data_IF_580750498121
#
_entry.id   IF_580750498121
#
_cell.length_a   1.000
_cell.length_b   1.000
_cell.length_c   1.000
_cell.angle_alpha   90.00
_cell.angle_beta   90.00
_cell.angle_gamma   90.00
#
_symmetry.space_group_name_H-M   'P 1'
#
loop_
_entity.id
_entity.type
_entity.pdbx_description
1 polymer ?
#
# COMPACT_ATOMS: atom_id res chain seq x y z
N UNK A 1 -32.72 34.87 36.77
CA UNK A 1 -32.12 33.97 35.68
C UNK A 1 -32.11 32.54 35.87
N UNK A 2 -33.44 32.02 35.52
CA UNK A 2 -33.51 30.61 36.02
C UNK A 2 -32.84 29.83 34.26
N UNK A 3 -31.52 28.88 34.68
CA UNK A 3 -30.82 28.54 33.84
C UNK A 3 -31.51 27.66 33.34
N UNK A 4 -31.91 27.35 31.88
CA UNK A 4 -32.77 26.98 31.18
C UNK A 4 -32.49 25.27 31.15
N UNK A 5 -33.17 24.14 31.77
CA UNK A 5 -32.51 22.92 31.87
C UNK A 5 -32.12 22.11 31.20
N UNK A 6 -32.02 22.55 29.19
CA UNK A 6 -31.64 22.08 28.34
C UNK A 6 -30.27 22.45 28.04
N UNK A 7 -30.13 23.78 28.83
CA UNK A 7 -28.61 24.66 28.81
C UNK A 7 -27.62 23.33 29.32
N UNK A 8 -28.08 22.78 30.08
CA UNK A 8 -27.66 22.61 31.75
C UNK A 8 -27.13 20.86 31.54
N UNK A 9 -28.33 20.60 30.42
CA UNK A 9 -28.28 18.93 30.01
C UNK A 9 -27.44 18.91 29.04
N UNK A 10 -27.12 19.89 27.62
CA UNK A 10 -26.28 20.41 27.07
C UNK A 10 -24.70 20.15 27.24
N UNK A 11 -24.33 20.95 28.48
CA UNK A 11 -23.17 21.27 28.57
C UNK A 11 -22.89 19.97 29.44
N UNK A 12 -23.57 18.99 30.14
CA UNK A 12 -23.65 17.60 30.83
C UNK A 12 -22.89 16.80 30.03
N UNK A 13 -23.72 16.51 28.97
CA UNK A 13 -23.41 15.77 27.61
C UNK A 13 -22.19 16.36 26.94
N UNK A 14 -21.69 17.32 26.60
CA UNK A 14 -20.16 17.82 26.19
C UNK A 14 -19.22 17.18 26.51
N UNK A 15 -19.66 17.48 28.13
CA UNK A 15 -18.48 17.24 28.92
C UNK A 15 -18.20 15.32 29.12
N UNK A 16 -19.61 14.66 28.83
CA UNK A 16 -18.95 13.49 28.76
C UNK A 16 -18.76 12.48 27.57
N UNK A 17 -18.93 13.57 26.60
CA UNK A 17 -18.55 13.03 25.17
C UNK A 17 -17.12 13.44 25.14
N UNK A 18 -16.45 14.35 25.91
CA UNK A 18 -15.30 14.15 25.62
C UNK A 18 -14.12 13.75 26.62
N UNK A 19 -15.26 13.29 27.79
CA UNK A 19 -14.45 12.07 28.38
C UNK A 19 -14.36 10.77 27.78
N UNK A 20 -15.62 10.43 26.92
CA UNK A 20 -15.72 9.55 25.66
C UNK A 20 -14.51 9.68 24.59
N UNK A 21 -14.36 10.37 24.66
CA UNK A 21 -13.06 10.81 23.45
C UNK A 21 -11.41 10.10 24.02
N UNK A 22 -11.57 10.70 25.20
CA UNK A 22 -9.85 10.26 25.70
C UNK A 22 -10.47 9.08 26.00
N UNK A 23 -11.56 8.15 26.59
CA UNK A 23 -11.36 6.83 26.67
C UNK A 23 -11.42 6.06 25.66
N UNK A 24 -11.54 6.84 24.11
CA UNK A 24 -11.68 5.88 23.15
C UNK A 24 -10.11 5.83 23.23
N UNK A 25 -9.59 6.95 23.03
CA UNK A 25 -8.01 7.22 22.69
C UNK A 25 -7.36 6.51 24.04
N UNK A 26 -7.30 6.36 24.88
CA UNK A 26 -6.56 5.58 25.66
C UNK A 26 -6.97 3.45 25.95
N UNK A 27 -8.02 3.25 24.69
CA UNK A 27 -8.25 2.36 24.46
C UNK A 27 -9.02 1.52 25.80
N UNK A 28 -9.51 2.04 26.55
CA UNK A 28 -10.49 1.53 27.52
C UNK A 28 -11.77 1.15 27.22
N UNK A 29 -12.16 0.05 26.44
CA UNK A 29 -13.02 -0.51 25.82
C UNK A 29 -14.69 -0.72 26.58
N UNK A 30 -14.23 -0.83 27.76
CA UNK A 30 -15.15 -1.16 28.79
C UNK A 30 -15.78 0.04 28.92
N UNK A 31 -15.20 1.15 29.66
CA UNK A 31 -15.89 2.18 30.60
C UNK A 31 -16.43 3.06 29.16
N UNK A 32 -15.98 3.45 28.17
CA UNK A 32 -16.37 3.71 26.36
C UNK A 32 -17.43 3.72 26.90
N UNK A 33 -17.59 2.34 26.33
CA UNK A 33 -19.22 1.63 26.68
C UNK A 33 -20.25 1.35 27.26
N UNK A 34 -19.60 1.64 28.76
CA UNK A 34 -20.61 2.42 30.12
C UNK A 34 -20.55 3.63 28.97
N UNK A 35 -19.74 4.72 29.22
CA UNK A 35 -20.23 6.33 29.20
C UNK A 35 -21.29 6.18 27.95
N UNK A 36 -20.57 5.74 26.71
CA UNK A 36 -21.96 5.60 25.49
C UNK A 36 -23.26 5.31 25.78
N UNK A 37 -23.71 4.32 26.81
CA UNK A 37 -24.68 3.95 27.22
C UNK A 37 -25.41 5.06 27.95
N UNK A 38 -25.14 5.82 28.46
CA UNK A 38 -25.02 6.59 29.86
C UNK A 38 -25.39 7.41 28.84
N UNK A 39 -24.46 8.12 28.45
CA UNK A 39 -25.14 9.23 27.24
C UNK A 39 -26.46 9.29 26.47
N UNK A 40 -26.61 8.10 25.62
CA UNK A 40 -28.04 7.84 25.35
C UNK A 40 -29.08 7.71 25.86
N UNK A 41 -29.38 7.52 27.02
CA UNK A 41 -29.86 6.83 27.97
C UNK A 41 -30.32 8.72 28.66
N UNK A 42 -29.75 9.60 28.97
CA UNK A 42 -29.86 11.00 28.97
C UNK A 42 -30.54 11.50 28.27
N UNK A 43 -30.31 11.01 26.80
CA UNK A 43 -30.57 11.65 25.81
C UNK A 43 -32.26 11.10 25.42
N UNK A 44 -32.18 9.88 26.10
CA UNK A 44 -33.64 8.96 25.72
C UNK A 44 -34.46 9.91 26.64
N UNK A 45 -33.90 10.32 27.74
CA UNK A 45 -34.61 10.88 29.13
C UNK A 45 -35.25 11.65 28.90
N UNK A 46 -34.64 12.68 27.99
CA UNK A 46 -35.04 14.07 27.49
C UNK A 46 -36.12 14.46 27.06
N UNK A 47 -36.46 15.79 26.93
CA UNK A 47 -38.01 16.62 26.42
C UNK A 47 -37.82 16.30 25.17
N UNK A 48 -39.08 16.21 24.28
CA UNK A 48 -39.00 16.05 22.94
C UNK A 48 -38.82 16.19 22.20
N UNK A 49 -37.60 16.21 21.12
CA UNK A 49 -37.11 16.73 20.30
C UNK A 49 -37.64 17.63 19.39
N UNK A 50 -39.00 17.69 18.84
CA UNK A 50 -39.59 18.16 18.37
C UNK A 50 -39.61 19.79 18.98
N UNK A 51 -39.93 19.69 20.45
CA UNK A 51 -40.36 21.06 21.41
C UNK A 51 -39.41 21.72 21.67
N UNK A 52 -37.91 21.28 20.89
CA UNK A 52 -36.94 22.15 21.08
C UNK A 52 -36.13 22.74 20.55
N UNK A 53 -35.38 24.21 20.60
CA UNK A 53 -34.84 24.99 19.57
C UNK A 53 -34.31 24.14 18.25
N UNK A 54 -33.79 24.52 16.92
CA UNK A 54 -33.24 23.74 16.02
C UNK A 54 -32.20 23.45 16.48
N UNK A 55 -30.92 24.38 17.16
CA UNK A 55 -29.36 24.29 17.55
C UNK A 55 -29.57 22.97 18.70
N UNK A 56 -30.01 23.14 19.65
CA UNK A 56 -30.20 22.48 20.90
C UNK A 56 -30.73 20.93 20.30
N UNK A 57 -31.90 20.94 19.33
CA UNK A 57 -31.76 19.60 19.01
C UNK A 57 -30.84 19.28 17.59
N UNK A 58 -29.78 19.82 16.56
CA UNK A 58 -28.65 19.49 16.23
C UNK A 58 -27.61 18.78 17.09
N UNK A 59 -27.01 19.25 18.55
CA UNK A 59 -26.47 18.91 19.29
C UNK A 59 -26.83 17.73 19.99
N UNK A 60 -27.74 17.86 20.55
CA UNK A 60 -28.47 15.98 21.32
C UNK A 60 -27.99 14.81 20.25
N UNK A 61 -28.80 15.18 18.79
CA UNK A 61 -28.67 14.34 17.56
C UNK A 61 -27.21 13.98 17.13
N UNK A 62 -26.24 15.05 17.69
CA UNK A 62 -24.58 15.01 17.22
C UNK A 62 -24.11 13.73 18.29
N UNK A 63 -24.49 14.49 19.43
CA UNK A 63 -23.93 13.68 21.49
C UNK A 63 -24.52 12.12 21.24
N UNK A 64 -25.89 11.97 20.67
CA UNK A 64 -26.44 10.79 20.30
C UNK A 64 -25.66 9.60 19.28
N UNK A 65 -25.64 10.25 17.74
CA UNK A 65 -24.56 9.78 17.37
C UNK A 65 -23.17 9.49 17.60
N UNK A 66 -22.81 10.58 18.09
CA UNK A 66 -21.10 10.37 18.94
C UNK A 66 -21.00 9.37 19.69
N UNK A 67 -22.21 8.92 20.77
CA UNK A 67 -22.10 8.38 22.09
C UNK A 67 -22.46 6.83 21.00
N UNK A 68 -22.92 6.44 20.17
CA UNK A 68 -23.49 5.04 19.10
C UNK A 68 -21.85 5.04 18.46
N UNK A 69 -21.78 6.13 17.80
CA UNK A 69 -20.40 5.66 16.96
C UNK A 69 -18.95 4.79 17.61
N UNK A 70 -18.55 3.45 17.46
CA UNK A 70 -17.73 3.07 17.41
C UNK A 70 -16.32 3.39 16.03
N UNK A 71 -15.46 3.13 16.01
CA UNK A 71 -14.27 3.37 14.99
C UNK A 71 -13.83 2.28 14.67
N UNK A 72 -14.31 1.63 14.86
CA UNK A 72 -14.25 -0.29 14.74
C UNK A 72 -14.63 -0.48 13.88
N UNK A 73 -16.29 -0.19 14.16
CA UNK A 73 -18.18 -0.78 13.78
C UNK A 73 -18.31 0.00 13.34
N UNK A 74 -19.55 -0.17 12.03
CA UNK A 74 -20.30 0.66 11.66
C UNK A 74 -22.08 0.18 12.10
N UNK A 75 -22.27 1.76 12.67
CA UNK A 75 -23.24 1.56 13.04
C UNK A 75 -24.71 2.49 12.53
N UNK A 76 -25.15 1.77 12.20
CA UNK A 76 -26.82 2.87 11.51
C UNK A 76 -27.22 3.76 12.02
N UNK A 77 -27.52 3.59 13.50
CA UNK A 77 -28.16 4.37 14.22
C UNK A 77 -26.98 5.56 14.62
N UNK A 78 -25.82 5.58 14.66
CA UNK A 78 -24.87 6.92 14.46
C UNK A 78 -25.16 7.79 12.77
N UNK A 79 -25.03 6.95 12.16
CA UNK A 79 -25.08 7.09 10.55
C UNK A 79 -26.34 7.94 10.54
N UNK A 80 -27.63 7.96 11.43
CA UNK A 80 -28.78 9.09 11.02
C UNK A 80 -28.87 9.83 12.02
N UNK A 81 -28.62 9.65 13.21
CA UNK A 81 -28.91 10.63 14.36
C UNK A 81 -27.25 11.66 13.78
N UNK A 82 -26.37 11.30 13.12
CA UNK A 82 -25.22 12.25 12.63
C UNK A 82 -25.64 13.06 11.10
N UNK A 83 -26.26 12.22 10.72
CA UNK A 83 -26.99 12.58 9.13
C UNK A 83 -28.18 14.09 9.39
N UNK A 84 -28.37 13.64 10.00
CA UNK A 84 -29.61 14.54 10.88
C UNK A 84 -29.15 15.17 11.85
N UNK A 85 -28.52 15.84 12.12
CA UNK A 85 -27.25 16.41 13.56
C UNK A 85 -26.68 17.60 12.43
N UNK A 86 -26.14 17.26 10.94
CA UNK A 86 -25.15 17.75 10.10
C UNK A 86 -26.58 18.84 9.16
N UNK A 87 -27.53 18.06 8.91
CA UNK A 87 -28.91 19.21 8.11
C UNK A 87 -29.50 19.76 9.03
N UNK A 88 -29.48 19.68 10.19
CA UNK A 88 -29.72 20.84 11.14
C UNK A 88 -28.93 21.93 11.75
N UNK A 89 -27.22 21.78 11.72
CA UNK A 89 -26.37 22.45 12.02
C UNK A 89 -25.19 21.91 11.26
N UNK A 90 -25.00 22.77 10.42
CA UNK A 90 -24.01 22.44 9.29
C UNK A 90 -22.39 22.87 9.31
N UNK A 91 -22.44 23.39 10.25
CA UNK A 91 -21.56 24.58 10.91
C UNK A 91 -20.79 23.19 12.07
N UNK A 92 -21.30 22.10 12.70
CA UNK A 92 -20.79 21.18 12.95
C UNK A 92 -19.39 20.75 12.73
N UNK A 93 -18.59 20.54 12.61
CA UNK A 93 -17.19 20.23 12.00
C UNK A 93 -17.11 18.64 12.43
N UNK A 94 -17.27 18.76 13.77
CA UNK A 94 -17.27 17.32 14.67
C UNK A 94 -18.08 16.35 14.06
N UNK A 95 -19.34 16.95 13.67
CA UNK A 95 -20.82 16.10 13.29
C UNK A 95 -20.70 15.44 12.21
N UNK A 96 -19.33 16.25 11.19
CA UNK A 96 -19.05 15.72 9.46
C UNK A 96 -18.17 15.13 9.89
N UNK A 97 -16.87 15.21 10.59
CA UNK A 97 -15.65 13.94 10.69
C UNK A 97 -16.51 12.43 11.11
N UNK A 98 -17.51 12.89 12.54
CA UNK A 98 -17.93 11.50 12.90
C UNK A 98 -18.74 10.50 11.44
N UNK A 99 -19.92 11.60 11.18
CA UNK A 99 -20.48 10.94 9.96
C UNK A 99 -19.69 10.15 8.71
N UNK A 100 -18.47 11.18 7.88
CA UNK A 100 -17.44 10.65 7.18
C UNK A 100 -17.08 8.91 7.75
N UNK A 101 -16.59 8.78 9.21
CA UNK A 101 -16.41 7.74 9.68
C UNK A 101 -16.90 6.47 9.73
N UNK A 102 -18.60 6.96 9.87
CA UNK A 102 -19.58 5.91 9.90
C UNK A 102 -19.38 5.55 7.93
N UNK A 103 -19.86 6.45 7.58
CA UNK A 103 -19.58 6.09 6.07
C UNK A 103 -18.30 5.61 5.18
N UNK A 104 -17.49 5.66 5.89
CA UNK A 104 -16.17 4.85 5.55
C UNK A 104 -15.84 3.34 6.43
N UNK A 105 -16.59 2.81 7.34
CA UNK A 105 -16.50 1.54 7.62
C UNK A 105 -18.10 0.91 6.97
N UNK A 106 -18.88 1.65 6.37
CA UNK A 106 -20.12 1.17 5.33
C UNK A 106 -19.53 0.70 4.22
N UNK A 107 -18.49 1.88 3.49
CA UNK A 107 -17.66 1.26 2.60
C UNK A 107 -18.20 2.49 1.71
N UNK A 108 -19.19 3.30 1.78
CA UNK A 108 -19.36 4.06 1.03
C UNK A 108 -18.27 5.56 1.12
N UNK A 109 -17.15 5.56 0.28
CA UNK A 109 -15.50 5.93 0.40
C UNK A 109 -15.96 7.74 -0.54
N UNK A 110 -16.78 7.68 -1.41
CA UNK A 110 -17.22 9.07 -1.94
C UNK A 110 -18.39 9.94 -1.07
N UNK A 111 -19.03 9.78 -0.65
CA UNK A 111 -19.42 10.09 0.39
C UNK A 111 -18.96 10.39 1.89
N UNK A 112 -18.16 9.57 1.67
CA UNK A 112 -17.30 9.79 3.42
C UNK A 112 -15.88 10.99 3.11
N UNK A 113 -15.58 10.67 1.96
CA UNK A 113 -14.50 12.44 1.44
C UNK A 113 -15.32 13.45 1.27
N UNK A 114 -16.53 13.48 0.78
CA UNK A 114 -17.65 14.91 0.96
C UNK A 114 -17.56 15.25 2.46
N UNK A 115 -17.86 13.91 3.65
CA UNK A 115 -18.12 14.45 4.82
C UNK A 115 -16.92 15.31 5.76
N UNK A 116 -15.24 14.56 5.06
CA UNK A 116 -14.54 15.04 5.71
C UNK A 116 -13.79 16.26 5.09
N UNK A 117 -14.27 16.67 3.65
CA UNK A 117 -14.31 17.59 2.91
C UNK A 117 -15.15 18.76 3.63
N UNK A 118 -16.36 18.95 4.24
CA UNK A 118 -17.15 19.95 4.47
C UNK A 118 -16.46 19.86 5.80
N UNK A 119 -16.22 18.64 6.91
CA UNK A 119 -15.31 18.95 8.15
C UNK A 119 -14.54 19.91 8.40
N UNK A 120 -13.46 20.07 7.31
CA UNK A 120 -12.65 20.74 7.17
C UNK A 120 -12.59 22.32 6.61
N UNK A 121 -14.07 22.58 5.97
CA UNK A 121 -14.14 23.84 5.69
C UNK A 121 -14.70 24.28 6.96
N UNK A 122 -15.33 23.58 7.83
CA UNK A 122 -15.76 24.47 9.32
C UNK A 122 -14.78 24.31 10.27
N UNK A 123 -13.87 23.46 10.20
CA UNK A 123 -13.21 23.98 11.67
C UNK A 123 -11.49 23.96 10.85
N UNK A 124 -11.64 24.78 10.00
CA UNK A 124 -10.01 24.93 9.16
C UNK A 124 -9.17 23.89 9.21
N UNK A 125 -7.82 24.11 9.12
CA UNK A 125 -6.91 23.07 8.63
C UNK A 125 -6.76 21.80 9.88
N UNK A 126 -7.35 20.61 10.79
CA UNK A 126 -6.85 19.79 11.03
C UNK A 126 -6.00 18.54 10.51
N UNK A 127 -5.14 18.42 11.30
CA UNK A 127 -3.97 16.98 10.79
C UNK A 127 -5.19 15.67 11.00
N UNK A 128 -5.89 15.31 11.89
CA UNK A 128 -6.40 14.49 12.18
C UNK A 128 -7.78 13.92 10.79
N UNK A 129 -8.10 14.90 10.55
CA UNK A 129 -9.38 14.62 9.37
C UNK A 129 -8.46 15.45 7.89
N UNK A 130 -7.23 15.58 7.65
CA UNK A 130 -6.26 15.62 6.63
C UNK A 130 -5.95 14.46 6.35
N UNK A 131 -5.67 13.85 7.23
CA UNK A 131 -4.88 12.22 7.69
C UNK A 131 -6.02 11.16 7.28
N UNK A 132 -7.47 11.48 7.64
CA UNK A 132 -8.83 10.66 7.20
C UNK A 132 -9.17 11.08 5.74
N UNK A 133 -8.68 12.30 4.65
CA UNK A 133 -9.17 12.71 3.41
C UNK A 133 -8.13 12.02 2.92
N UNK A 134 -6.76 12.50 3.55
CA UNK A 134 -5.72 11.66 2.72
C UNK A 134 -6.02 10.04 2.59
N UNK A 135 -6.31 9.26 3.76
CA UNK A 135 -6.63 7.70 3.49
C UNK A 135 -8.03 7.41 2.40
N UNK A 136 -8.89 7.96 2.19
CA UNK A 136 -10.33 7.79 1.78
C UNK A 136 -10.01 8.19 0.10
N UNK A 137 -9.34 9.14 0.15
CA UNK A 137 -8.57 9.58 -1.32
C UNK A 137 -8.17 8.76 -2.04
N UNK A 138 -7.31 7.39 -1.58
CA UNK A 138 -6.59 6.69 -2.30
C UNK A 138 -7.81 5.51 -2.86
N UNK A 139 -8.66 5.68 -2.15
CA UNK A 139 -9.96 5.01 -2.86
C UNK A 139 -10.72 5.26 -3.25
N UNK A 140 -11.15 6.34 -3.70
CA UNK A 140 -12.06 7.00 -4.64
C UNK A 140 -12.03 7.35 -5.55
N UNK A 141 -12.89 7.28 -6.85
CA UNK A 141 -12.61 7.16 -8.28
C UNK A 141 -12.54 6.35 -8.52
N UNK A 142 -12.54 6.04 -10.41
CA UNK A 142 -12.06 4.90 -11.22
C UNK A 142 -10.54 5.54 -12.17
N UNK A 143 -9.82 4.73 -12.29
CA UNK A 143 -9.11 5.06 -13.45
C UNK A 143 -8.35 6.42 -13.25
N UNK A 144 -8.67 7.89 -14.34
CA UNK A 144 -7.99 8.63 -14.23
C UNK A 144 -8.69 9.55 -12.95
N UNK A 145 -9.30 9.41 -12.10
CA UNK A 145 -10.09 10.13 -10.94
C UNK A 145 -9.72 9.26 -9.96
N UNK A 146 -8.87 8.21 -10.03
CA UNK A 146 -8.56 7.93 -8.74
C UNK A 146 -7.15 8.07 -8.77
N UNK A 147 -6.21 8.12 -9.95
CA UNK A 147 -4.78 8.59 -10.18
C UNK A 147 -4.64 9.84 -9.67
N UNK A 148 -5.48 11.04 -10.21
CA UNK A 148 -5.68 12.26 -9.57
C UNK A 148 -5.82 12.07 -8.04
N UNK A 149 -7.02 11.41 -7.59
CA UNK A 149 -7.51 11.29 -6.31
C UNK A 149 -5.90 10.83 -5.23
N UNK A 150 -5.46 9.98 -5.81
CA UNK A 150 -3.90 9.44 -5.26
C UNK A 150 -3.39 10.36 -4.96
N UNK A 151 -3.00 11.26 -6.10
CA UNK A 151 -1.69 11.98 -5.92
C UNK A 151 -2.20 13.18 -5.12
N UNK A 152 -3.34 13.66 -5.04
CA UNK A 152 -3.86 14.41 -3.63
C UNK A 152 -3.63 14.19 -2.82
N UNK A 153 -3.82 12.71 -2.42
CA UNK A 153 -3.67 12.16 -1.15
C UNK A 153 -2.10 12.40 -0.46
N UNK A 154 -1.25 12.40 -1.16
CA UNK A 154 0.27 13.44 -0.65
C UNK A 154 0.37 14.32 -0.04
N UNK A 155 -0.35 15.34 -1.08
CA UNK A 155 -0.74 16.51 -0.43
C UNK A 155 -1.42 16.81 0.93
N UNK A 156 -2.29 15.79 1.24
CA UNK A 156 -3.07 16.06 2.04
C UNK A 156 -2.35 15.66 3.62
N UNK A 157 -1.46 14.33 2.88
CA UNK A 157 -0.67 13.67 4.18
C UNK A 157 0.38 14.57 4.74
N UNK A 158 0.85 15.51 3.59
CA UNK A 158 1.66 16.30 3.57
C UNK A 158 1.48 17.66 4.67
N UNK A 159 0.15 17.97 4.15
CA UNK A 159 -0.39 19.22 5.16
C UNK A 159 -0.59 18.47 7.27
N UNK A 160 -0.99 17.66 6.94
CA UNK A 160 -1.70 16.62 8.35
C UNK A 160 -0.01 17.04 8.70
N UNK A 161 1.18 16.16 8.05
CA UNK A 161 2.62 16.60 8.88
C UNK A 161 2.72 17.77 9.48
N UNK A 162 2.83 18.77 8.37
CA UNK A 162 3.20 20.12 8.17
C UNK A 162 2.16 21.14 9.99
N UNK A 163 1.06 20.56 9.94
CA UNK A 163 0.43 20.49 11.52
C UNK A 163 1.52 20.18 12.77
N UNK A 164 1.63 18.94 12.50
CA UNK A 164 2.60 18.13 14.00
C UNK A 164 3.51 17.59 13.22
N UNK A 165 4.64 17.40 13.16
CA UNK A 165 6.18 16.86 12.77
C UNK A 165 6.27 16.07 13.25
N UNK A 166 6.10 15.71 14.49
CA UNK A 166 6.02 14.73 15.79
C UNK A 166 5.40 13.61 15.95
N UNK A 167 4.16 14.03 15.09
CA UNK A 167 2.81 13.16 15.16
C UNK A 167 3.13 11.72 14.20
N UNK A 168 3.45 10.69 14.85
CA UNK A 168 4.02 9.41 13.97
C UNK A 168 2.88 8.83 13.42
N UNK A 169 1.89 8.84 13.91
CA UNK A 169 0.64 8.63 12.34
C UNK A 169 0.44 9.51 11.28
N UNK A 170 0.47 10.50 11.10
CA UNK A 170 0.51 11.47 10.14
C UNK A 170 2.28 11.43 9.20
N UNK A 171 3.22 10.33 9.67
CA UNK A 171 4.38 10.07 9.14
C UNK A 171 3.83 8.54 8.56
N UNK A 172 2.91 7.81 9.31
CA UNK A 172 2.17 6.25 8.57
C UNK A 172 1.66 6.86 7.21
N UNK A 173 0.48 7.53 7.73
CA UNK A 173 -0.35 7.96 6.12
C UNK A 173 0.04 8.77 5.35
N UNK A 174 1.65 9.51 5.49
CA UNK A 174 2.34 10.17 4.41
C UNK A 174 2.90 9.26 3.43
N UNK A 175 3.76 7.88 4.34
CA UNK A 175 4.13 6.31 3.74
C UNK A 175 3.22 5.97 3.09
N UNK A 176 2.24 5.58 3.63
CA UNK A 176 1.15 4.74 2.57
C UNK A 176 0.84 5.55 1.23
N UNK A 177 0.48 7.14 1.53
CA UNK A 177 0.28 7.96 0.48
C UNK A 177 1.19 7.77 -0.88
N UNK A 178 2.72 7.85 -0.61
CA UNK A 178 3.97 7.90 -0.78
C UNK A 178 3.74 5.94 -2.08
N UNK A 179 3.13 5.16 -1.06
CA UNK A 179 3.53 3.86 -1.61
C UNK A 179 2.14 3.57 -2.51
N UNK A 180 1.24 4.29 -1.85
CA UNK A 180 -0.23 3.99 -3.32
C UNK A 180 0.20 4.63 -4.78
N UNK A 181 0.68 5.64 -4.16
CA UNK A 181 1.46 6.61 -5.45
C UNK A 181 1.79 5.85 -6.40
N UNK A 182 3.13 5.08 -5.49
CA UNK A 182 4.25 4.91 -6.17
C UNK A 182 3.43 3.64 -7.35
N UNK A 183 2.31 2.83 -6.63
CA UNK A 183 2.08 2.00 -7.15
C UNK A 183 0.72 2.13 -8.60
N UNK A 184 -0.01 3.45 -7.81
CA UNK A 184 -1.17 3.60 -9.05
C UNK A 184 -0.22 4.93 -10.12
N UNK A 185 0.40 5.21 -9.87
CA UNK A 185 0.87 6.54 -11.00
C UNK A 185 2.11 6.52 -11.63
N UNK A 186 3.30 5.47 -10.56
CA UNK A 186 4.69 5.55 -10.84
C UNK A 186 5.68 6.12 -11.01
N UNK A 187 5.79 7.30 -10.44
CA UNK A 187 5.98 8.78 -10.51
C UNK A 187 7.49 8.74 -10.97
N UNK A 188 8.52 8.15 -9.98
CA UNK A 188 9.59 7.29 -9.96
C UNK A 188 10.03 6.49 -8.58
N UNK A 189 11.09 5.96 -9.20
CA UNK A 189 11.32 5.00 -7.78
C UNK A 189 11.73 5.52 -6.32
N UNK A 190 12.22 6.73 -6.68
CA UNK A 190 12.15 7.93 -5.62
C UNK A 190 10.85 8.34 -4.31
N UNK A 191 9.98 7.73 -5.29
CA UNK A 191 8.77 7.64 -4.18
C UNK A 191 8.60 6.70 -3.08
N UNK A 192 8.93 5.39 -3.63
CA UNK A 192 9.24 4.67 -3.15
C UNK A 192 10.02 4.19 -1.87
N UNK A 193 11.45 5.13 -2.05
CA UNK A 193 12.37 5.69 -0.90
C UNK A 193 11.68 6.38 -0.24
N UNK A 194 10.62 7.44 -0.22
CA UNK A 194 10.08 8.72 0.15
C UNK A 194 9.22 7.40 1.38
N UNK A 195 8.12 6.35 0.38
CA UNK A 195 7.54 5.84 1.38
C UNK A 195 8.36 4.96 2.76
N UNK A 196 9.29 4.55 2.50
CA UNK A 196 10.45 3.74 3.36
C UNK A 196 10.88 4.45 4.34
N UNK A 197 11.73 5.61 4.35
CA UNK A 197 12.14 6.97 4.92
C UNK A 197 10.52 7.32 6.39
N UNK A 198 9.53 7.25 5.39
CA UNK A 198 8.47 7.89 5.82
C UNK A 198 8.02 6.65 7.25
N UNK A 199 8.17 5.32 7.13
CA UNK A 199 7.38 4.47 7.59
C UNK A 199 8.64 4.61 8.64
N UNK A 200 10.26 4.56 7.98
CA UNK A 200 11.03 4.39 9.52
C UNK A 200 10.70 5.44 10.94
N UNK A 201 10.01 6.92 10.06
CA UNK A 201 9.94 8.07 10.55
C UNK A 201 8.53 7.66 11.99
N UNK A 202 8.02 7.25 11.11
CA UNK A 202 6.29 6.84 12.20
C UNK A 202 6.87 5.55 12.87
N UNK A 203 7.28 5.18 12.80
CA UNK A 203 7.88 3.75 14.10
C UNK A 203 8.97 4.02 14.66
N UNK A 204 9.63 5.34 14.66
CA UNK A 204 10.35 5.98 15.69
C UNK A 204 9.31 6.88 16.48
N UNK A 205 8.27 7.48 16.35
CA UNK A 205 7.58 8.51 16.64
C UNK A 205 6.30 8.07 17.14
N UNK A 206 5.62 6.70 16.76
CA UNK A 206 4.38 5.74 17.28
C UNK A 206 4.57 5.32 18.62
N UNK A 207 3.96 5.72 19.76
CA UNK A 207 4.36 4.96 21.32
C UNK A 207 3.64 3.61 21.26
N UNK A 208 2.78 3.08 20.31
CA UNK A 208 2.32 1.77 20.47
C UNK A 208 2.68 1.66 18.35
N UNK A 209 3.50 0.27 18.36
CA UNK A 209 3.86 -0.31 17.32
C UNK A 209 2.09 -0.71 16.56
N UNK A 210 2.41 0.05 15.06
CA UNK A 210 1.19 -0.29 14.20
C UNK A 210 1.70 -1.61 13.35
N UNK A 211 0.81 -2.78 13.44
CA UNK A 211 0.87 -3.55 12.45
C UNK A 211 1.15 -3.68 11.29
N UNK A 212 -0.14 -2.68 10.55
CA UNK A 212 -0.10 -2.04 9.24
C UNK A 212 0.94 -1.71 8.88
N UNK A 213 1.83 -0.80 9.54
CA UNK A 213 2.90 -0.37 9.28
C UNK A 213 4.07 -1.24 8.65
N UNK A 214 4.26 -2.21 9.22
CA UNK A 214 5.28 -3.26 9.36
C UNK A 214 4.63 -4.14 8.10
N UNK A 215 3.29 -4.37 7.95
CA UNK A 215 2.70 -4.89 6.53
C UNK A 215 3.09 -4.58 5.22
N UNK A 216 2.99 -2.93 5.25
CA UNK A 216 2.97 -1.74 3.89
C UNK A 216 4.26 -1.79 4.17
N UNK A 217 5.34 -1.57 4.63
CA UNK A 217 7.19 -1.90 4.69
C UNK A 217 7.59 -2.57 4.07
N UNK A 218 6.51 -4.17 4.64
CA UNK A 218 7.35 -5.31 3.81
C UNK A 218 6.89 -5.27 2.63
N UNK A 219 5.87 -4.83 2.44
CA UNK A 219 5.08 -5.18 0.77
C UNK A 219 6.24 -4.23 -0.16
N UNK A 220 6.33 -2.79 0.66
CA UNK A 220 7.27 -1.71 -0.29
C UNK A 220 8.79 -2.70 -0.52
N UNK A 221 9.63 -3.29 0.46
CA UNK A 221 10.30 -4.57 0.49
C UNK A 221 10.48 -5.80 -0.10
N UNK A 222 9.32 -6.09 -0.61
CA UNK A 222 8.74 -7.28 -1.20
C UNK A 222 9.12 -6.90 -3.09
N UNK A 223 8.51 -5.54 -3.32
CA UNK A 223 8.30 -4.89 -4.38
C UNK A 223 10.00 -4.67 -5.03
N UNK A 224 10.95 -4.41 -4.05
CA UNK A 224 11.98 -3.71 -4.25
C UNK A 224 13.20 -5.04 -4.39
N UNK A 225 12.48 -6.28 -4.12
CA UNK A 225 13.20 -7.64 -3.83
C UNK A 225 14.18 -7.99 -3.14
N UNK A 226 14.23 -6.79 -2.07
CA UNK A 226 14.37 -6.91 -0.48
C UNK A 226 13.91 -7.61 0.20
N UNK A 227 13.88 -9.19 0.28
CA UNK A 227 13.06 -10.22 0.61
C UNK A 227 13.59 -10.53 1.87
N UNK A 228 14.63 -11.10 2.50
CA UNK A 228 14.71 -10.80 3.65
C UNK A 228 14.22 -9.68 4.36
N UNK A 229 14.16 -8.57 4.38
CA UNK A 229 13.67 -7.51 5.14
C UNK A 229 12.05 -7.71 4.68
N UNK A 230 11.72 -7.87 3.77
CA UNK A 230 10.13 -8.06 3.50
C UNK A 230 9.86 -9.20 4.70
N UNK A 231 10.50 -10.30 4.99
CA UNK A 231 10.72 -11.26 6.01
C UNK A 231 10.11 -10.98 7.28
N UNK A 232 11.23 -10.21 7.37
CA UNK A 232 11.48 -9.81 8.60
C UNK A 232 10.43 -8.49 9.06
N UNK A 233 10.16 -7.93 8.19
CA UNK A 233 8.94 -6.97 8.35
C UNK A 233 7.47 -7.99 8.34
N UNK A 234 7.28 -8.81 7.84
CA UNK A 234 5.92 -9.60 7.22
C UNK A 234 5.70 -10.32 8.92
N UNK A 235 6.85 -10.68 9.59
CA UNK A 235 7.25 -11.43 10.98
C UNK A 235 6.75 -10.28 12.25
N UNK A 236 7.06 -9.12 11.78
CA UNK A 236 6.69 -8.22 12.86
C UNK A 236 5.26 -7.98 13.02
N UNK A 237 4.71 -7.76 11.30
CA UNK A 237 3.60 -7.36 11.47
C UNK A 237 2.69 -9.01 11.72
N UNK A 238 3.04 -9.95 11.88
CA UNK A 238 2.09 -11.18 12.01
C UNK A 238 2.04 -10.85 13.58
N UNK A 239 3.34 -10.73 14.61
CA UNK A 239 3.28 -10.89 15.70
C UNK A 239 2.29 -10.19 16.45
N UNK A 240 2.27 -8.95 16.08
CA UNK A 240 1.51 -7.94 16.32
C UNK A 240 0.15 -7.93 16.25
N UNK A 241 -0.48 -7.97 15.06
CA UNK A 241 -1.38 -9.00 14.31
C UNK A 241 -1.57 -9.88 13.33
N UNK A 242 -2.37 -11.26 14.28
CA UNK A 242 -2.00 -12.64 13.36
C UNK A 242 -3.17 -12.91 11.91
N UNK A 243 -3.81 -11.54 12.10
CA UNK A 243 -5.17 -11.91 11.09
C UNK A 243 -4.53 -10.61 9.77
N UNK A 244 -3.64 -10.18 9.71
CA UNK A 244 -2.99 -9.35 8.73
C UNK A 244 -2.68 -10.29 7.76
N UNK A 245 -2.75 -11.50 7.36
CA UNK A 245 -2.44 -12.66 6.40
C UNK A 245 -0.72 -12.73 5.48
N UNK A 246 0.05 -12.09 7.08
CA UNK A 246 1.16 -11.60 6.70
C UNK A 246 2.13 -12.92 6.83
N UNK A 247 2.11 -14.16 7.35
CA UNK A 247 2.51 -15.54 7.11
C UNK A 247 2.25 -15.98 5.95
N UNK A 248 1.13 -15.57 5.05
CA UNK A 248 1.24 -16.46 3.84
C UNK A 248 2.15 -15.58 2.91
N UNK A 249 2.24 -14.43 3.56
CA UNK A 249 3.07 -13.14 2.47
C UNK A 249 4.76 -14.19 2.72
N UNK A 250 5.12 -14.34 3.74
CA UNK A 250 6.59 -15.05 3.91
C UNK A 250 6.34 -16.20 3.17
N UNK A 251 5.73 -17.11 3.17
CA UNK A 251 5.18 -18.77 2.59
C UNK A 251 5.16 -18.17 1.36
N UNK A 252 4.62 -17.20 0.34
CA UNK A 252 4.94 -17.35 -1.23
C UNK A 252 6.24 -16.57 -1.63
N UNK A 253 7.10 -15.93 -0.97
CA UNK A 253 8.24 -15.55 -0.82
C UNK A 253 9.30 -16.99 -0.99
N UNK A 254 9.46 -17.40 -0.11
CA UNK A 254 9.87 -18.60 0.64
C UNK A 254 9.63 -19.55 -0.43
N UNK A 255 8.34 -19.80 -1.18
CA UNK A 255 8.39 -20.65 -1.81
C UNK A 255 8.87 -20.52 -3.19
N UNK A 256 8.66 -19.06 -3.77
CA UNK A 256 9.23 -19.08 -4.48
C UNK A 256 10.61 -18.92 -5.09
N UNK A 257 11.52 -18.53 -3.91
CA UNK A 257 12.48 -18.06 -3.66
C UNK A 257 13.35 -19.98 -3.63
N UNK A 258 13.12 -20.71 -2.99
CA UNK A 258 13.11 -22.14 -2.87
C UNK A 258 12.85 -22.69 -4.22
N UNK A 259 12.40 -22.79 -5.23
CA UNK A 259 11.74 -23.24 -6.77
C UNK A 259 12.84 -22.60 -7.43
N UNK A 260 12.69 -21.04 -7.44
CA UNK A 260 13.79 -20.48 -8.31
C UNK A 260 15.61 -20.96 -7.63
N UNK A 261 16.05 -21.31 -6.80
CA UNK A 261 17.54 -21.82 -6.06
C UNK A 261 16.98 -23.59 -6.70
N UNK A 262 16.03 -24.34 -6.32
CA UNK A 262 15.82 -25.60 -7.12
C UNK A 262 16.36 -25.59 -8.11
N UNK A 263 15.31 -24.84 -9.16
CA UNK A 263 15.81 -24.71 -10.76
C UNK A 263 17.18 -24.32 -11.05
N UNK A 264 17.70 -23.57 -10.34
CA UNK A 264 19.50 -23.09 -10.69
C UNK A 264 20.24 -24.51 -10.11
N UNK A 265 19.96 -24.92 -9.12
CA UNK A 265 20.80 -25.90 -8.56
C UNK A 265 20.63 -27.01 -9.58
N UNK A 266 19.44 -27.13 -9.57
CA UNK A 266 19.20 -28.33 -11.05
C UNK A 266 19.43 -28.58 -12.59
N UNK A 267 20.18 -27.17 -12.82
CA UNK A 267 20.29 -26.64 -14.22
C UNK A 267 18.89 -26.57 -15.21
N UNK A 268 17.59 -26.54 -14.37
CA UNK A 268 16.63 -26.55 -14.98
C UNK A 268 16.21 -28.17 -15.07
N UNK A 269 17.07 -29.44 -14.89
CA UNK A 269 16.43 -30.44 -15.45
C UNK A 269 17.25 -30.86 -16.72
N UNK A 270 18.05 -29.58 -16.93
CA UNK A 270 18.44 -29.97 -18.64
C UNK A 270 19.95 -30.66 -18.59
N UNK A 271 20.14 -31.58 -19.45
CA UNK A 271 21.32 -32.02 -19.68
C UNK A 271 21.98 -31.13 -20.14
N UNK A 272 23.42 -31.64 -19.35
CA UNK A 272 24.62 -30.82 -19.25
C UNK A 272 25.26 -30.67 -21.25
N UNK A 273 24.83 -31.65 -22.11
CA UNK A 273 25.07 -31.50 -23.51
C UNK A 273 24.47 -30.72 -24.46
N UNK A 274 23.05 -30.80 -23.78
CA UNK A 274 21.68 -29.90 -24.55
C UNK A 274 21.92 -28.37 -23.80
N UNK A 275 22.12 -28.04 -22.45
CA UNK A 275 22.28 -26.54 -21.84
C UNK A 275 23.57 -26.24 -22.67
N UNK A 276 24.77 -26.75 -22.75
CA UNK A 276 26.45 -26.82 -23.37
C UNK A 276 25.64 -26.25 -25.51
N UNK A 277 24.84 -26.49 -25.81
CA UNK A 277 24.35 -26.74 -27.07
C UNK A 277 23.42 -25.18 -27.33
N UNK A 278 22.71 -25.15 -26.16
CA UNK A 278 21.77 -23.62 -25.85
C UNK A 278 22.77 -22.68 -26.06
N UNK A 279 23.91 -22.73 -24.87
CA UNK A 279 24.60 -21.83 -24.89
C UNK A 279 25.58 -20.98 -25.89
N UNK A 280 25.95 -22.37 -26.68
CA UNK A 280 26.46 -21.72 -27.77
C UNK A 280 25.63 -20.75 -29.05
N UNK A 281 23.99 -21.07 -28.98
CA UNK A 281 23.23 -19.80 -29.95
C UNK A 281 23.13 -18.62 -29.19
N UNK A 282 23.63 -18.63 -28.02
CA UNK A 282 23.18 -17.16 -27.59
C UNK A 282 24.25 -15.94 -28.73
N UNK A 283 23.30 -15.46 -29.08
CA UNK A 283 24.33 -13.81 -29.52
C UNK A 283 25.29 -13.49 -28.44
N UNK A 284 26.43 -12.80 -29.35
CA UNK A 284 27.73 -12.74 -28.76
C UNK A 284 27.77 -10.84 -28.74
N UNK A 285 27.27 -10.98 -30.60
CA UNK A 285 27.33 -9.65 -30.67
C UNK A 285 25.67 -9.25 -30.94
N UNK A 286 25.55 -7.57 -31.04
CA UNK A 286 24.12 -7.33 -31.18
C UNK A 286 24.34 -6.59 -32.35
N UNK A 287 24.00 -7.18 -33.77
CA UNK A 287 23.59 -6.62 -34.92
C UNK A 287 23.54 -5.16 -34.88
N UNK A 288 21.91 -5.23 -34.84
CA UNK A 288 21.15 -4.11 -34.29
C UNK A 288 21.12 -3.20 -33.01
N UNK A 289 20.80 -1.69 -32.93
CA UNK A 289 21.14 -0.98 -31.80
C UNK A 289 19.65 -0.63 -31.32
N UNK A 290 19.27 -1.70 -30.23
CA UNK A 290 18.21 -1.25 -30.29
C UNK A 290 17.76 -0.10 -29.21
N UNK A 291 18.64 -0.31 -28.75
CA UNK A 291 18.71 0.87 -27.30
C UNK A 291 19.89 1.83 -27.50
N UNK A 292 19.74 1.97 -28.66
CA UNK A 292 21.63 3.22 -28.82
C UNK A 292 22.69 2.79 -29.22
N UNK A 293 23.19 4.10 -29.62
CA UNK A 293 24.45 3.66 -29.98
C UNK A 293 26.09 3.22 -28.99
N UNK A 294 25.16 3.79 -28.00
CA UNK A 294 26.09 3.71 -26.91
C UNK A 294 26.33 1.95 -26.13
N UNK A 295 25.17 1.59 -26.14
CA UNK A 295 25.13 0.52 -25.44
C UNK A 295 26.18 -0.81 -26.06
N UNK A 296 26.20 -1.64 -25.23
CA UNK A 296 27.40 -2.85 -25.19
C UNK A 296 26.79 -4.07 -24.73
N UNK A 297 27.28 -4.96 -25.16
CA UNK A 297 27.01 -6.38 -25.27
C UNK A 297 27.93 -6.18 -23.38
N UNK A 298 27.08 -7.35 -22.37
CA UNK A 298 28.29 -7.57 -21.07
C UNK A 298 27.19 -8.85 -21.01
N UNK A 299 28.57 -9.96 -20.17
CA UNK A 299 28.04 -11.09 -19.49
C UNK A 299 28.06 -10.29 -18.20
N UNK A 300 27.20 -11.74 -17.51
CA UNK A 300 26.31 -11.60 -15.94
C UNK A 300 27.97 -11.15 -15.08
N UNK A 301 28.80 -11.93 -15.49
CA UNK A 301 30.20 -11.91 -14.51
C UNK A 301 31.32 -10.08 -14.22
N UNK A 302 30.55 -9.25 -15.45
CA UNK A 302 31.29 -7.75 -15.52
C UNK A 302 30.38 -6.82 -14.89
N UNK A 303 29.16 -7.52 -14.88
CA UNK A 303 28.23 -6.38 -14.50
C UNK A 303 27.85 -6.56 -12.60
N UNK A 304 27.87 -4.99 -12.37
CA UNK A 304 27.88 -4.62 -10.84
C UNK A 304 26.74 -4.88 -9.90
N UNK A 305 26.78 -4.98 -8.91
CA UNK A 305 25.59 -4.83 -8.43
C UNK A 305 24.63 -3.41 -8.30
N UNK A 306 23.38 -3.62 -8.30
CA UNK A 306 22.57 -2.34 -9.16
C UNK A 306 22.63 -2.14 -10.40
N UNK A 307 22.33 -0.55 -10.91
CA UNK A 307 21.94 -0.56 -12.57
C UNK A 307 23.34 -0.37 -13.19
N UNK A 308 23.39 -0.96 -14.06
CA UNK A 308 24.48 -1.18 -15.06
C UNK A 308 23.78 -0.16 -16.42
N UNK A 309 24.59 1.26 -16.25
CA UNK A 309 24.10 1.80 -17.66
C UNK A 309 24.63 1.46 -18.91
N UNK A 310 23.71 1.59 -20.01
CA UNK A 310 24.62 1.56 -21.22
C UNK A 310 25.37 0.13 -21.59
N UNK A 311 24.61 -1.20 -20.66
CA UNK A 311 24.72 -2.26 -21.09
C UNK A 311 23.83 -3.33 -21.71
N UNK A 312 23.92 -4.14 -22.13
CA UNK A 312 23.08 -5.04 -22.80
C UNK A 312 23.54 -6.57 -22.17
N UNK A 313 22.61 -7.07 -21.49
CA UNK A 313 22.70 -8.70 -20.87
C UNK A 313 21.66 -9.37 -21.69
N UNK A 314 22.68 -10.49 -22.71
CA UNK A 314 21.85 -11.55 -23.61
C UNK A 314 21.67 -12.61 -22.72
N UNK A 315 20.72 -12.96 -22.77
CA UNK A 315 20.27 -14.41 -21.46
C UNK A 315 19.56 -15.24 -22.55
N UNK A 316 19.54 -16.25 -22.66
CA UNK A 316 18.66 -17.66 -23.20
C UNK A 316 18.05 -18.04 -22.19
N UNK A 317 16.47 -18.44 -22.11
CA UNK A 317 15.79 -18.53 -21.31
C UNK A 317 15.44 -20.52 -21.06
N UNK A 318 15.86 -20.82 -19.91
CA UNK A 318 16.03 -22.00 -19.25
C UNK A 318 14.62 -22.58 -18.68
N UNK A 319 13.96 -21.85 -17.99
CA UNK A 319 12.18 -21.99 -17.55
C UNK A 319 11.90 -21.00 -16.74
N UNK A 320 10.52 -21.25 -16.44
CA UNK A 320 9.81 -20.65 -15.88
C UNK A 320 9.15 -20.73 -14.42
N UNK A 321 9.03 -20.17 -13.96
CA UNK A 321 8.82 -19.78 -12.15
C UNK A 321 7.58 -19.97 -11.63
N UNK A 322 6.89 -18.70 -12.81
CA UNK A 322 5.45 -17.92 -12.49
C UNK A 322 4.76 -18.06 -13.38
N UNK A 323 3.66 -19.16 -13.49
CA UNK A 323 2.90 -19.61 -14.79
C UNK A 323 1.32 -18.90 -14.89
N UNK A 324 0.96 -18.34 -13.61
CA UNK A 324 -0.44 -17.57 -13.47
C UNK A 324 -0.14 -15.61 -14.40
N UNK A 325 -1.18 -15.63 -14.86
CA UNK A 325 -0.61 -14.70 -15.82
C UNK A 325 -1.12 -13.02 -14.83
N UNK A 326 -1.59 -13.80 -13.51
CA UNK A 326 -1.45 -12.45 -12.39
C UNK A 326 -0.67 -12.36 -11.68
N UNK A 327 0.33 -13.30 -11.04
CA UNK A 327 2.11 -13.12 -11.15
C UNK A 327 2.47 -12.32 -11.44
N UNK A 328 2.82 -11.30 -10.50
CA UNK A 328 3.88 -10.15 -10.43
C UNK A 328 5.18 -10.31 -9.05
N UNK A 329 6.00 -10.06 -9.60
CA UNK A 329 6.77 -10.11 -11.07
C UNK A 329 6.36 -11.46 -11.83
N UNK A 330 6.67 -11.58 -13.02
CA UNK A 330 6.86 -12.78 -13.95
C UNK A 330 8.20 -13.30 -13.99
N UNK A 331 8.68 -13.99 -12.99
CA UNK A 331 9.59 -14.49 -13.18
C UNK A 331 9.88 -15.97 -13.48
N UNK A 332 11.39 -15.60 -14.20
CA UNK A 332 11.97 -16.88 -15.35
C UNK A 332 13.56 -17.28 -14.58
N UNK A 333 14.10 -18.95 -15.63
CA UNK A 333 14.91 -18.62 -15.15
C UNK A 333 16.04 -18.68 -16.76
N UNK A 334 17.73 -17.95 -16.69
CA UNK A 334 17.65 -17.59 -17.83
C UNK A 334 19.54 -18.22 -18.03
N UNK A 335 20.08 -17.95 -18.56
CA UNK A 335 21.57 -18.11 -18.85
C UNK A 335 22.08 -16.87 -19.68
N UNK A 336 23.34 -16.67 -19.64
CA UNK A 336 24.50 -16.20 -20.23
C UNK A 336 25.19 -16.47 -21.49
N UNK A 337 25.70 -16.09 -22.27
CA UNK A 337 26.19 -16.86 -23.11
C UNK A 337 28.36 -17.82 -21.94
N UNK A 338 28.14 -17.24 -21.16
CA UNK A 338 29.18 -17.75 -20.28
C UNK A 338 28.58 -19.05 -19.46
N UNK A 339 27.05 -19.58 -19.80
CA UNK A 339 26.56 -20.42 -18.84
C UNK A 339 26.55 -19.90 -17.41
N UNK A 340 26.43 -18.39 -17.08
CA UNK A 340 26.21 -18.33 -15.44
C UNK A 340 24.58 -18.00 -15.34
N UNK A 341 23.90 -18.93 -14.30
CA UNK A 341 22.69 -18.95 -14.45
C UNK A 341 21.85 -17.60 -13.88
N UNK A 342 21.11 -16.70 -14.13
CA UNK A 342 20.47 -15.76 -13.15
C UNK A 342 19.17 -16.12 -13.63
N UNK A 343 18.19 -15.59 -12.23
CA UNK A 343 17.09 -15.44 -12.03
C UNK A 343 16.56 -14.01 -12.52
N UNK A 344 15.43 -14.11 -13.64
CA UNK A 344 14.62 -12.75 -14.23
C UNK A 344 13.47 -12.07 -13.68
N UNK A 345 13.37 -11.02 -12.95
CA UNK A 345 12.00 -10.77 -12.83
C UNK A 345 11.58 -9.39 -13.58
N UNK A 346 10.50 -9.61 -14.11
CA UNK A 346 9.58 -8.77 -15.20
C UNK A 346 8.40 -8.26 -14.39
N UNK A 347 8.75 -7.13 -14.08
CA UNK A 347 7.71 -5.96 -13.76
C UNK A 347 6.64 -5.13 -14.84
N UNK A 348 5.38 -4.92 -14.30
CA UNK A 348 5.00 -4.22 -15.04
C UNK A 348 4.33 -4.48 -16.44
N UNK A 349 4.37 -5.31 -16.54
CA UNK A 349 3.79 -6.39 -17.63
C UNK A 349 2.30 -7.00 -17.60
N UNK A 350 1.65 -7.09 -18.87
CA UNK A 350 0.23 -7.88 -19.06
C UNK A 350 0.48 -9.50 -18.90
N UNK A 351 -0.80 -9.94 -18.41
CA UNK A 351 -0.96 -11.22 -19.17
C UNK A 351 -0.05 -12.15 -20.08
N UNK A 352 0.03 -11.89 -21.37
CA UNK A 352 0.62 -12.08 -22.25
C UNK A 352 2.24 -12.60 -22.33
N UNK A 353 2.68 -11.99 -21.39
CA UNK A 353 4.23 -11.75 -21.01
C UNK A 353 4.63 -13.21 -20.72
N UNK A 354 3.79 -14.62 -20.05
CA UNK A 354 4.04 -15.76 -20.00
C UNK A 354 4.00 -16.40 -21.44
N UNK A 355 3.53 -15.83 -22.12
CA UNK A 355 3.14 -16.75 -23.66
C UNK A 355 4.24 -16.10 -24.43
N UNK A 356 4.99 -14.69 -24.13
CA UNK A 356 6.05 -13.96 -25.44
C UNK A 356 7.39 -15.03 -24.74
N UNK A 357 7.66 -14.89 -23.43
CA UNK A 357 9.04 -15.40 -23.17
C UNK A 357 8.40 -17.43 -22.72
N UNK A 358 9.39 -17.64 -23.64
CA UNK A 358 9.61 -19.32 -24.32
C UNK A 358 10.55 -19.98 -23.65
N UNK A 359 10.75 -21.04 -23.74
CA UNK A 359 11.95 -21.62 -23.43
C UNK A 359 12.68 -21.75 -24.62
N UNK A 360 13.56 -21.28 -24.71
CA UNK A 360 14.88 -21.16 -25.67
C UNK A 360 14.46 -19.44 -25.86
N UNK A 361 13.82 -18.90 -25.73
CA UNK A 361 13.68 -17.76 -25.96
C UNK A 361 14.97 -16.71 -25.61
N UNK A 362 15.55 -15.75 -26.55
CA UNK A 362 17.14 -14.64 -26.40
C UNK A 362 16.10 -13.28 -25.83
N UNK A 363 16.35 -13.07 -24.89
CA UNK A 363 16.29 -12.06 -23.96
C UNK A 363 17.70 -10.55 -24.25
N UNK A 364 17.18 -10.06 -24.80
CA UNK A 364 18.42 -8.22 -24.14
C UNK A 364 17.76 -8.07 -23.62
N UNK A 365 18.19 -7.62 -22.29
CA UNK A 365 18.05 -6.60 -21.60
C UNK A 365 19.00 -5.17 -21.04
N UNK A 366 18.36 -3.96 -21.53
CA UNK A 366 19.31 -2.62 -21.43
C UNK A 366 18.69 -2.56 -20.16
N UNK A 367 19.98 -2.01 -19.87
CA UNK A 367 20.25 -0.77 -18.14
C UNK A 367 19.84 -2.12 -17.16
N UNK A 368 20.80 -3.55 -17.44
CA UNK A 368 19.91 -4.56 -16.18
C UNK A 368 20.19 -4.06 -14.23
N UNK A 369 19.65 -4.37 -13.61
CA UNK A 369 19.69 -3.98 -12.73
C UNK A 369 19.98 -5.47 -11.70
N UNK A 370 20.99 -5.78 -11.60
CA UNK A 370 21.39 -7.26 -11.31
C UNK A 370 21.56 -6.98 -9.89
N UNK A 371 21.48 -7.75 -8.51
CA UNK A 371 20.68 -8.18 -7.41
C UNK A 371 21.86 -9.59 -7.53
N UNK A 372 22.08 -8.96 -5.77
CA UNK A 372 22.30 -10.61 -5.30
C UNK A 372 21.15 -10.70 -4.16
N UNK A 373 20.23 -12.15 -4.64
CA UNK A 373 19.25 -12.52 -3.77
C UNK A 373 20.24 -13.38 -2.56
N UNK A 374 19.87 -13.22 -1.25
CA UNK A 374 20.21 -13.99 -0.03
C UNK A 374 19.19 -13.96 0.89
N UNK A 375 18.62 -15.02 1.31
CA UNK A 375 18.01 -15.29 2.23
C UNK A 375 18.53 -16.58 3.65
N UNK A 376 18.28 -16.04 4.54
CA UNK A 376 18.91 -16.97 5.65
C UNK A 376 17.03 -16.78 6.24
N UNK A 377 16.26 -17.69 6.15
CA UNK A 377 15.00 -18.54 6.88
C UNK A 377 14.94 -19.70 7.23
N UNK A 378 14.61 -20.10 8.29
CA UNK A 378 14.33 -21.04 9.38
C UNK A 378 14.98 -22.45 8.62
N UNK A 379 16.09 -22.28 8.26
CA UNK A 379 17.35 -23.30 8.31
C UNK A 379 17.94 -23.31 6.81
N UNK A 380 16.98 -22.51 6.25
CA UNK A 380 17.21 -22.35 4.81
C UNK A 380 18.15 -21.15 4.14
N UNK A 381 19.23 -21.40 3.60
CA UNK A 381 20.08 -20.47 3.43
C UNK A 381 20.07 -20.80 1.61
N UNK A 382 19.52 -19.49 1.35
CA UNK A 382 19.75 -19.79 -0.21
C UNK A 382 20.47 -18.47 -0.72
N UNK A 383 20.93 -18.69 -2.49
CA UNK A 383 21.84 -17.36 -2.97
C UNK A 383 21.33 -17.64 -4.44
N UNK A 384 20.69 -16.64 -4.98
CA UNK A 384 21.18 -16.78 -6.52
C UNK A 384 21.36 -14.78 -6.93
N UNK A 385 21.39 -15.01 -8.25
CA UNK A 385 21.92 -13.67 -8.87
C UNK A 385 20.36 -13.33 -9.33
N UNK A 386 19.92 -12.20 -9.57
CA UNK A 386 18.46 -11.77 -10.19
C UNK A 386 18.81 -10.60 -10.78
N UNK A 387 18.15 -10.74 -12.42
CA UNK A 387 18.15 -9.26 -13.00
C UNK A 387 16.28 -9.17 -12.73
N UNK A 388 16.54 -7.45 -12.20
CA UNK A 388 15.33 -6.80 -12.46
C UNK A 388 14.75 -6.03 -13.79
N UNK A 389 14.01 -6.18 -14.32
CA UNK A 389 13.34 -5.66 -15.31
C UNK A 389 11.91 -4.98 -15.03
N UNK A 390 12.19 -3.52 -14.65
CA UNK A 390 10.94 -2.81 -14.20
C UNK A 390 10.41 -2.45 -15.61
N UNK A 391 10.61 -1.71 -16.52
CA UNK A 391 10.15 -1.11 -17.71
C UNK A 391 10.66 -2.02 -18.91
N UNK A 392 9.40 -2.48 -19.38
CA UNK A 392 9.03 -3.75 -20.51
C UNK A 392 9.69 -3.05 -22.11
N UNK A 393 10.23 -1.73 -21.84
CA UNK A 393 11.08 -1.36 -23.04
C UNK A 393 12.50 -1.49 -23.12
N UNK A 394 12.91 -1.81 -21.94
CA UNK A 394 14.06 -2.18 -21.86
C UNK A 394 14.49 -3.77 -21.86
N UNK A 395 14.01 -4.59 -22.32
CA UNK A 395 13.51 -5.92 -22.98
C UNK A 395 13.03 -6.10 -23.95
N UNK A 396 14.14 -7.10 -25.36
CA UNK A 396 13.78 -7.26 -25.97
C UNK A 396 13.47 -9.20 -25.86
N UNK A 397 12.48 -9.34 -26.52
CA UNK A 397 12.37 -11.12 -26.98
C UNK A 397 12.81 -11.01 -28.40
N UNK A 398 14.02 -12.12 -28.38
CA UNK A 398 14.17 -12.67 -29.55
C UNK A 398 14.46 -11.25 -30.79
N UNK A 399 15.16 -10.74 -30.28
CA UNK A 399 15.34 -8.91 -31.17
C UNK A 399 13.94 -8.13 -31.23
N UNK A 400 12.56 -8.71 -30.84
CA UNK A 400 11.63 -7.93 -30.96
C UNK A 400 10.98 -6.90 -29.45
N UNK A 401 10.69 -5.62 -29.66
CA UNK A 401 9.93 -4.80 -28.79
C UNK A 401 8.91 -5.68 -28.40
N UNK A 402 8.43 -5.53 -26.94
CA UNK A 402 7.49 -6.09 -26.22
C UNK A 402 6.30 -4.65 -26.57
N UNK A 403 5.30 -5.19 -27.82
CA UNK A 403 4.29 -4.27 -28.36
C UNK A 403 2.95 -4.92 -27.14
N UNK A 404 2.63 -3.47 -27.03
CA UNK A 404 1.48 -3.52 -25.79
C UNK A 404 1.58 -3.99 -24.05
N UNK A 405 2.75 -3.84 -23.94
CA UNK A 405 3.50 -3.96 -22.64
C UNK A 405 3.08 -2.94 -21.89
N UNK A 406 2.04 -2.63 -21.93
CA UNK A 406 2.02 -1.15 -20.78
C UNK A 406 2.42 -1.08 -19.65
N UNK A 407 3.31 -0.20 -19.01
CA UNK A 407 3.12 0.47 -17.60
C UNK A 407 2.43 1.97 -17.87
N UNK A 408 1.19 1.37 -17.72
CA UNK A 408 0.22 2.40 -16.54
C UNK A 408 -0.53 2.50 -16.07
N UNK A 409 -0.95 1.78 -14.60
CA UNK A 409 -1.45 1.89 -13.76
C UNK A 409 -3.17 0.44 -14.09
N UNK A 410 -2.20 -0.42 -14.19
CA UNK A 410 -3.37 -1.77 -14.09
C UNK A 410 -2.97 -2.64 -12.95
N UNK A 411 -4.03 -3.10 -12.42
CA UNK A 411 -3.76 -4.24 -11.03
C UNK A 411 -2.86 -3.37 -10.23
N UNK A 412 -3.18 -2.96 -9.09
CA UNK A 412 -3.18 -3.12 -7.66
C UNK A 412 -4.25 -3.78 -6.79
N UNK A 413 -4.20 -4.96 -6.21
CA UNK A 413 -5.03 -5.12 -5.35
C UNK A 413 -6.17 -4.19 -4.84
N UNK A 414 -7.41 -4.77 -4.33
CA UNK A 414 -8.12 -4.42 -3.55
C UNK A 414 -8.11 -5.19 -2.57
N UNK A 415 -6.99 -4.70 -1.27
CA UNK A 415 -7.26 -5.16 -0.24
C UNK A 415 -6.09 -4.26 0.46
N UNK A 416 -6.75 -4.17 1.77
CA UNK A 416 -6.29 -3.31 3.09
C UNK A 416 -6.40 -1.81 2.52
#
# INVERSE_FOLDING_TARGET
MEENPVSELLASLQAKVDDLNKLQISKNSEQASILSREIISLIDNAPPLNNLPKSARAKLLYYKGRASANPETYDKNAEENLTRSVKLDPTNGDAWNWMGEMLYLKGDYLQSKRCFEGALEQTGPNKEILRKLSMISRFVGDNEERKNNVSGSVGLAKQALALDIKDGYSWYVLANAHLTNFFINRPSSEELNRALKAYGQAENLMETPNPDLYYNRGEAFRYLERYQEAIAEFQKAHELDPNLNSQAQISQIMERVSLVSQKISSSCGIKKKTLMAMIRTIPVIIKSKPFGENYHAAHLALLNSGKNQAKILICKVLGNITNNPEDTPAVFIACDSQGAFVSLSVYNTNSQIHQLITFESVLYIGDPLLSKMQINYEGNNLEYWNVKVVDPNSLLIDSKKIEGACSPGVIVNQAL
#
